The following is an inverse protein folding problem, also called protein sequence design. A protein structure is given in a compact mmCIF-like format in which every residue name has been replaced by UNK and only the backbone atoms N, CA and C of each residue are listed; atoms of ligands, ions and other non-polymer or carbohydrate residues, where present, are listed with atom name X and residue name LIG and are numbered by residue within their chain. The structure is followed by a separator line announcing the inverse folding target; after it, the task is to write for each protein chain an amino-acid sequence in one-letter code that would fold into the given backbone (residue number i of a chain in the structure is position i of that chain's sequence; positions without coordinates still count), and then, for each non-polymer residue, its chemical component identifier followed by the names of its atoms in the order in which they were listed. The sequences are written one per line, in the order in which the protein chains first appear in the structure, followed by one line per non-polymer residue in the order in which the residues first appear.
data_IF_287627860508
#
_entry.id   IF_287627860508
#
_cell.length_a   1.000
_cell.length_b   1.000
_cell.length_c   1.000
_cell.angle_alpha   90.00
_cell.angle_beta   90.00
_cell.angle_gamma   90.00
#
_symmetry.space_group_name_H-M   'P 1'
#
loop_
_entity.id
_entity.type
_entity.pdbx_description
1 polymer ?
#
# COMPACT_ATOMS: atom_id res chain seq x y z
N UNK A 1 -7.05 -36.54 -2.83
CA UNK A 1 -7.11 -35.48 -3.82
C UNK A 1 -6.70 -33.93 -2.93
N UNK A 2 -5.99 -33.36 -3.61
CA UNK A 2 -5.26 -32.04 -3.10
C UNK A 2 -6.07 -31.13 -3.36
N UNK A 3 -6.39 -30.51 -2.48
CA UNK A 3 -7.43 -29.03 -2.40
C UNK A 3 -6.30 -28.22 -2.28
N UNK A 4 -6.21 -27.45 -3.35
CA UNK A 4 -5.17 -26.29 -2.90
C UNK A 4 -5.94 -25.21 -3.50
N UNK A 5 -7.74 -24.87 -3.25
CA UNK A 5 -8.63 -23.54 -3.38
C UNK A 5 -8.29 -22.59 -2.16
N UNK A 6 -7.42 -23.35 -1.37
CA UNK A 6 -6.97 -21.77 -0.19
C UNK A 6 -6.50 -20.83 -1.51
N UNK A 7 -7.41 -19.12 -1.09
CA UNK A 7 -7.06 -18.18 -2.30
C UNK A 7 -5.65 -17.74 -1.57
N UNK A 8 -4.73 -17.60 -2.27
CA UNK A 8 -3.82 -16.51 -2.07
C UNK A 8 -4.18 -14.97 -1.86
N UNK A 9 -3.41 -14.46 -0.99
CA UNK A 9 -3.93 -12.78 -0.61
C UNK A 9 -2.81 -12.14 -0.75
N UNK A 10 -2.42 -11.48 -0.93
CA UNK A 10 -1.04 -10.53 -0.94
C UNK A 10 -1.91 -8.75 -0.97
N UNK A 11 -1.37 -7.79 0.46
CA UNK A 11 -1.35 -6.57 0.31
C UNK A 11 -0.46 -5.63 -0.21
N UNK A 12 -0.33 -4.69 -1.23
CA UNK A 12 0.50 -4.06 -1.32
C UNK A 12 0.21 -2.82 -1.45
N UNK A 13 1.24 -1.62 -0.64
CA UNK A 13 0.83 -0.30 -0.72
C UNK A 13 1.68 0.33 -1.99
N UNK A 14 1.13 1.36 -2.16
CA UNK A 14 1.72 2.17 -3.41
C UNK A 14 1.11 2.05 -4.97
N UNK A 15 0.24 1.40 -4.69
CA UNK A 15 -0.27 0.24 -6.43
C UNK A 15 -0.43 1.52 -7.37
N UNK A 16 -0.63 2.46 -7.05
CA UNK A 16 -0.93 3.63 -8.10
C UNK A 16 -0.42 3.81 -9.05
N UNK A 17 0.89 3.41 -9.28
CA UNK A 17 1.76 3.63 -10.32
C UNK A 17 2.76 2.86 -10.35
N UNK A 18 4.02 3.10 -11.55
CA UNK A 18 5.25 2.42 -11.32
C UNK A 18 5.21 1.06 -11.20
N UNK A 19 6.38 0.69 -10.19
CA UNK A 19 6.33 -0.76 -9.16
C UNK A 19 5.47 -1.20 -8.94
N UNK A 20 4.91 -0.21 -8.18
CA UNK A 20 3.30 -1.03 -7.70
C UNK A 20 2.98 -1.04 -8.46
N UNK A 21 2.10 -0.54 -9.46
CA UNK A 21 1.11 -1.27 -10.40
C UNK A 21 1.71 -2.07 -11.26
N UNK A 22 2.69 -2.36 -11.58
CA UNK A 22 3.18 -3.77 -12.61
C UNK A 22 3.27 -4.53 -12.14
N UNK A 23 3.59 -4.52 -10.26
CA UNK A 23 3.30 -5.83 -9.34
C UNK A 23 1.82 -6.51 -8.92
N UNK A 24 1.03 -5.23 -8.77
CA UNK A 24 -0.15 -5.53 -9.03
C UNK A 24 -0.48 -6.60 -10.61
N UNK A 25 -0.50 -6.16 -11.59
CA UNK A 25 -1.00 -6.77 -12.89
C UNK A 25 -0.50 -8.10 -12.67
N UNK A 26 1.35 -8.48 -12.14
CA UNK A 26 1.95 -9.77 -12.00
C UNK A 26 1.29 -10.68 -11.29
N UNK A 27 0.32 -10.00 -10.13
CA UNK A 27 0.03 -11.27 -8.70
C UNK A 27 -1.53 -11.50 -9.35
N UNK A 28 -2.32 -10.25 -10.28
CA UNK A 28 -3.52 -10.41 -10.51
C UNK A 28 -3.54 -11.57 -11.57
N UNK A 29 -2.40 -11.86 -12.52
CA UNK A 29 -2.10 -12.50 -13.82
C UNK A 29 -1.57 -14.29 -13.10
N UNK A 30 -0.86 -14.34 -12.19
CA UNK A 30 -1.12 -15.71 -11.25
C UNK A 30 -2.01 -15.93 -9.98
N UNK A 31 -3.40 -15.47 -10.30
CA UNK A 31 -4.76 -15.51 -9.65
C UNK A 31 -4.56 -15.29 -8.08
N UNK A 32 -3.61 -14.16 -7.58
CA UNK A 32 -3.29 -13.51 -6.24
C UNK A 32 -5.25 -12.87 -6.13
N UNK A 33 -5.40 -12.70 -5.06
CA UNK A 33 -6.53 -11.73 -4.70
C UNK A 33 -4.85 -10.52 -3.97
N UNK A 34 -5.49 -9.55 -4.83
CA UNK A 34 -4.97 -8.51 -4.41
C UNK A 34 -5.60 -7.17 -3.98
N UNK A 35 -5.13 -6.81 -2.93
CA UNK A 35 -5.81 -5.55 -2.16
C UNK A 35 -4.75 -4.81 -1.80
N UNK A 36 -4.84 -3.99 -2.58
CA UNK A 36 -4.02 -2.38 -2.41
C UNK A 36 -4.80 -1.36 -1.52
N UNK A 37 -3.52 -0.30 -1.04
CA UNK A 37 -3.19 0.73 -0.56
C UNK A 37 -2.76 1.82 -1.69
N UNK A 38 -3.23 3.11 -1.50
CA UNK A 38 -2.64 4.30 -1.69
C UNK A 38 -3.27 5.31 -1.49
N UNK A 39 -2.86 6.74 -1.69
CA UNK A 39 -3.46 8.00 -1.25
C UNK A 39 -4.48 7.90 -2.67
N UNK A 40 -4.71 7.43 -3.84
CA UNK A 40 -5.69 7.58 -4.67
C UNK A 40 -6.70 6.93 -4.38
N UNK A 41 -7.67 7.52 -5.05
CA UNK A 41 -8.98 6.54 -5.40
C UNK A 41 -8.77 5.24 -6.46
N UNK A 42 -9.67 4.71 -6.40
CA UNK A 42 -9.09 3.31 -7.15
C UNK A 42 -9.16 3.71 -9.00
N UNK A 43 -8.24 3.57 -9.83
CA UNK A 43 -8.49 4.21 -11.10
C UNK A 43 -9.01 2.69 -12.00
N UNK A 44 -10.10 2.92 -12.23
CA UNK A 44 -11.60 2.59 -13.33
C UNK A 44 -10.49 2.41 -14.62
N UNK A 45 -9.39 3.49 -14.83
CA UNK A 45 -9.10 2.91 -16.15
C UNK A 45 -7.66 1.65 -16.45
N UNK A 46 -7.32 1.83 -15.02
CA UNK A 46 -6.62 0.42 -14.81
C UNK A 46 -7.15 -1.06 -14.14
N UNK A 47 -7.72 -1.35 -14.68
CA UNK A 47 -8.96 -2.26 -13.39
C UNK A 47 -8.09 -3.56 -13.22
N UNK A 48 -7.87 -4.49 -12.55
CA UNK A 48 -7.78 -5.83 -12.19
C UNK A 48 -8.99 -6.17 -11.24
N UNK A 49 -9.01 -7.38 -11.54
CA UNK A 49 -10.37 -8.23 -10.93
C UNK A 49 -10.34 -8.14 -9.95
N UNK A 50 -11.66 -7.77 -9.06
CA UNK A 50 -12.04 -7.29 -7.82
C UNK A 50 -11.55 -5.60 -7.44
N UNK A 51 -10.71 -5.55 -8.10
CA UNK A 51 -10.35 -4.19 -7.76
C UNK A 51 -10.53 -3.18 -7.01
N UNK A 52 -11.67 -2.87 -7.56
CA UNK A 52 -12.60 -1.19 -6.53
C UNK A 52 -12.34 -2.14 -5.42
N UNK A 53 -13.28 -3.06 -5.17
CA UNK A 53 -13.78 -3.40 -4.21
C UNK A 53 -11.91 -4.57 -2.70
N UNK A 54 -11.73 -4.50 -3.26
CA UNK A 54 -10.12 -4.66 -2.97
C UNK A 54 -9.29 -3.19 -2.62
N UNK A 55 -9.50 -1.83 -2.99
CA UNK A 55 -8.73 -1.26 -2.78
C UNK A 55 -9.03 -0.22 -1.51
N UNK A 56 -7.88 0.15 -0.79
CA UNK A 56 -8.52 0.57 0.34
C UNK A 56 -7.60 2.37 -0.30
N UNK A 57 -8.14 3.15 0.27
CA UNK A 57 -7.71 4.91 0.12
C UNK A 57 -7.23 5.26 1.65
N UNK A 58 -5.72 5.39 1.38
CA UNK A 58 -5.16 5.20 2.94
C UNK A 58 -3.93 6.99 2.56
N UNK A 59 -3.99 7.51 3.61
CA UNK A 59 -3.09 8.70 3.60
C UNK A 59 -1.69 7.80 4.60
N UNK A 60 -0.85 7.39 4.04
CA UNK A 60 0.27 6.54 4.97
C UNK A 60 0.91 7.77 5.52
N UNK A 61 1.31 8.59 5.60
CA UNK A 61 2.28 9.83 6.42
C UNK A 61 0.81 10.07 7.98
N UNK A 62 0.08 9.59 7.77
CA UNK A 62 -1.11 9.61 9.00
C UNK A 62 -0.83 8.43 9.74
N UNK A 63 -0.27 8.49 10.98
CA UNK A 63 -0.52 7.15 11.88
C UNK A 63 -1.87 6.82 12.04
N UNK A 64 -2.64 7.46 12.32
CA UNK A 64 -4.74 7.21 12.87
C UNK A 64 -4.88 6.24 11.47
N UNK A 65 -4.88 6.97 9.77
CA UNK A 65 -5.38 6.41 8.72
C UNK A 65 -4.62 5.39 8.55
N UNK A 66 -3.15 5.20 9.07
CA UNK A 66 -2.69 3.85 8.67
C UNK A 66 -3.24 2.65 9.82
N UNK A 67 -3.56 3.18 10.64
CA UNK A 67 -4.58 1.90 12.18
C UNK A 67 -6.08 1.86 11.41
N UNK A 68 -6.30 2.74 10.86
CA UNK A 68 -7.71 2.58 9.88
C UNK A 68 -7.89 1.81 9.08
N UNK A 69 -6.57 2.15 8.12
CA UNK A 69 -6.50 1.19 6.87
C UNK A 69 -6.46 -0.45 7.53
N UNK A 70 -5.82 -1.46 8.59
CA UNK A 70 -5.54 -2.24 8.91
C UNK A 70 -6.79 -2.32 9.00
N UNK A 71 -7.50 -1.90 10.02
CA UNK A 71 -8.95 -2.72 10.10
C UNK A 71 -9.32 -2.69 8.81
N UNK A 72 -9.94 -1.88 8.21
CA UNK A 72 -10.22 -1.87 6.79
C UNK A 72 -9.68 -3.31 5.41
N UNK A 73 -8.47 -3.49 6.06
CA UNK A 73 -8.10 -4.62 5.62
C UNK A 73 -8.49 -5.60 5.89
N UNK A 74 -8.54 -5.95 6.94
CA UNK A 74 -8.44 -6.83 8.06
C UNK A 74 -10.19 -7.54 7.98
N UNK A 75 -11.39 -6.99 7.60
CA UNK A 75 -12.73 -6.61 6.99
C UNK A 75 -12.77 -7.70 6.05
N UNK A 76 -11.67 -7.28 4.93
CA UNK A 76 -11.65 -7.87 3.35
C UNK A 76 -10.85 -8.80 3.66
N UNK A 77 -10.57 -9.66 4.72
CA UNK A 77 -9.85 -10.66 4.11
C UNK A 77 -10.55 -11.51 5.12
N UNK A 78 -10.69 -12.74 3.89
CA UNK A 78 -11.49 -14.34 4.68
C UNK A 78 -10.50 -15.35 4.99
N UNK A 79 -9.69 -14.56 5.95
CA UNK A 79 -8.74 -15.17 6.53
C UNK A 79 -7.73 -14.95 6.88
N UNK A 80 -6.03 -15.60 6.18
CA UNK A 80 -5.34 -15.13 6.65
C UNK A 80 -4.30 -14.36 5.07
N UNK A 81 -3.55 -13.31 5.52
CA UNK A 81 -2.97 -12.17 4.37
C UNK A 81 -1.61 -13.83 4.15
N UNK A 82 -1.52 -13.86 2.96
CA UNK A 82 -0.08 -14.39 2.97
C UNK A 82 1.16 -13.80 2.40
N UNK A 83 0.56 -12.19 2.15
CA UNK A 83 1.98 -11.82 1.77
C UNK A 83 1.77 -10.57 2.05
N UNK A 84 2.38 -9.41 2.36
CA UNK A 84 2.68 -7.81 2.50
C UNK A 84 4.04 -7.29 1.43
N UNK A 85 3.59 -6.48 1.36
CA UNK A 85 4.46 -5.95 -0.36
C UNK A 85 5.00 -4.21 0.44
N UNK A 86 5.51 -3.52 1.13
CA UNK A 86 5.43 -2.27 1.33
C UNK A 86 6.42 -1.57 0.32
N UNK A 87 5.67 -1.40 -0.95
CA UNK A 87 6.29 -0.37 -2.07
C UNK A 87 6.00 0.95 -2.18
N UNK A 88 4.85 1.07 -1.14
CA UNK A 88 4.85 2.33 -1.09
C UNK A 88 6.08 3.53 -0.14
N UNK A 89 6.38 4.41 -1.15
CA UNK A 89 7.21 5.89 -1.07
C UNK A 89 7.56 6.66 -1.19
N UNK A 90 7.73 7.64 -0.41
CA UNK A 90 7.60 9.22 -1.26
C UNK A 90 8.90 9.92 -1.13
N UNK A 91 9.41 10.72 -2.24
CA UNK A 91 10.23 11.74 -2.07
C UNK A 91 10.48 13.06 -3.04
N UNK A 92 9.85 13.50 -1.38
CA UNK A 92 9.19 14.84 -2.13
C UNK A 92 9.73 16.14 -2.72
N UNK A 93 9.65 16.84 -3.51
CA UNK A 93 10.03 18.12 -4.47
C UNK A 93 9.72 19.51 -4.20
N UNK A 94 10.69 20.24 -4.33
CA UNK A 94 10.60 21.47 -3.81
C UNK A 94 9.44 22.67 -4.93
N UNK A 95 9.18 23.14 -4.35
CA UNK A 95 8.18 24.33 -5.66
C UNK A 95 8.84 23.67 -7.39
N UNK A 96 9.79 24.38 -7.28
CA UNK A 96 10.62 23.64 -8.77
C UNK A 96 10.47 22.58 -9.68
N UNK A 97 10.23 21.85 -8.51
CA UNK A 97 10.83 20.12 -8.55
C UNK A 97 11.94 19.85 -8.27
N UNK A 98 12.60 21.06 -7.80
CA UNK A 98 14.12 20.32 -7.55
C UNK A 98 14.08 19.44 -6.06
N UNK A 99 15.69 18.82 -5.82
CA UNK A 99 15.51 18.33 -4.92
C UNK A 99 15.75 19.03 -3.16
N UNK A 100 15.22 18.78 -2.01
CA UNK A 100 15.55 18.97 -1.26
C UNK A 100 16.33 18.66 -0.55
N UNK A 101 16.85 19.53 -0.06
CA UNK A 101 18.05 19.35 1.08
C UNK A 101 18.01 18.98 2.49
N UNK A 102 19.12 18.91 3.00
CA UNK A 102 19.08 18.42 4.48
C UNK A 102 18.62 19.07 5.18
N UNK A 103 19.39 20.21 4.97
CA UNK A 103 19.52 21.41 6.14
C UNK A 103 18.16 22.54 5.90
N UNK A 104 17.58 22.26 4.60
CA UNK A 104 16.64 23.60 4.20
C UNK A 104 15.57 23.08 4.35
N UNK A 105 15.36 21.87 4.19
CA UNK A 105 14.00 20.96 4.54
C UNK A 105 13.49 21.15 6.01
N UNK A 106 11.78 21.60 5.64
CA UNK A 106 11.46 21.64 6.81
C UNK A 106 11.07 20.23 7.99
N UNK A 107 11.35 20.18 9.00
CA UNK A 107 11.13 19.10 9.57
C UNK A 107 10.17 18.29 9.57
N UNK A 108 8.54 18.95 9.51
CA UNK A 108 7.24 18.52 9.20
C UNK A 108 7.74 17.45 7.68
N UNK A 109 8.53 18.12 6.52
CA UNK A 109 8.36 17.14 5.17
C UNK A 109 9.18 16.17 5.63
N UNK A 110 10.35 16.06 6.90
CA UNK A 110 11.27 14.95 7.43
C UNK A 110 10.44 13.45 8.17
N UNK A 111 9.87 14.09 8.83
CA UNK A 111 8.40 13.80 9.27
C UNK A 111 7.34 12.86 8.17
N UNK A 112 7.00 13.58 7.43
CA UNK A 112 6.06 13.01 6.16
C UNK A 112 7.00 11.50 5.79
N UNK A 113 8.14 11.70 5.29
CA UNK A 113 8.99 11.03 4.83
C UNK A 113 9.47 9.63 5.69
N UNK A 114 10.03 10.19 6.74
CA UNK A 114 10.12 8.84 7.28
C UNK A 114 8.60 8.12 8.01
N UNK A 115 7.49 8.67 8.08
CA UNK A 115 6.19 8.19 8.50
C UNK A 115 6.01 7.00 7.34
N UNK A 116 5.92 7.53 5.62
CA UNK A 116 5.81 6.72 4.90
C UNK A 116 6.63 5.90 4.79
N UNK A 117 8.11 5.90 4.43
CA UNK A 117 8.92 5.15 4.27
C UNK A 117 9.40 4.55 5.20
N UNK A 118 9.12 4.25 5.97
CA UNK A 118 9.27 3.83 7.36
C UNK A 118 8.23 3.32 8.38
N UNK A 119 7.95 4.00 9.02
CA UNK A 119 6.97 3.71 9.84
C UNK A 119 5.73 2.87 10.01
N UNK A 120 5.16 3.34 8.46
CA UNK A 120 4.17 3.16 7.94
C UNK A 120 4.28 1.18 7.57
N UNK A 121 5.44 0.74 6.75
CA UNK A 121 5.68 -0.34 6.36
C UNK A 121 5.51 -1.46 8.01
N UNK A 122 6.33 -0.99 9.52
CA UNK A 122 6.22 -1.24 10.03
C UNK A 122 4.73 -1.37 10.90
N UNK A 123 3.66 -0.37 11.22
CA UNK A 123 2.65 -0.69 11.48
C UNK A 123 1.98 -1.69 10.74
N UNK A 124 1.59 -1.65 9.71
CA UNK A 124 1.07 -2.35 8.88
C UNK A 124 1.79 -3.84 8.99
N UNK A 125 2.96 -4.20 9.07
CA UNK A 125 3.54 -5.32 9.55
C UNK A 125 3.06 -5.90 10.85
N UNK A 126 3.22 -5.33 11.72
CA UNK A 126 2.92 -5.58 13.16
C UNK A 126 1.29 -5.49 12.96
N UNK A 127 0.44 -5.07 12.33
CA UNK A 127 -1.07 -5.05 12.91
C UNK A 127 -1.77 -5.78 11.71
N UNK A 128 -1.00 -6.46 10.71
CA UNK A 128 -1.58 -7.44 9.85
C UNK A 128 -0.78 -8.93 10.29
N UNK A 129 -0.18 -9.15 11.05
CA UNK A 129 0.46 -10.55 11.77
C UNK A 129 -0.68 -11.06 12.09
N UNK A 130 -0.51 -12.33 12.45
CA UNK A 130 -1.70 -13.29 12.90
C UNK A 130 -0.99 -13.12 14.42
#
# INVERSE_FOLDING_TARGET
MVNDSEEKIILLTGASRGIGHATVRKFSEEKWRVITCSRQAFDTKCPWPGGEANHVQVDLSNPNNTLEAIDEVKKRLNGKLHALVNNAGISPKGENGERLDTLGTDLSIWGKVFHVNFFASVILARGLKK
#
